data_IF_152856058743
#
_entry.id   IF_152856058743
#
_cell.length_a   1.000
_cell.length_b   1.000
_cell.length_c   1.000
_cell.angle_alpha   90.00
_cell.angle_beta   90.00
_cell.angle_gamma   90.00
#
_symmetry.space_group_name_H-M   'P 1'
#
loop_
_entity.id
_entity.type
_entity.pdbx_description
1 polymer ?
#
# COMPACT_ATOMS: atom_id res chain seq x y z
N UNK A 1 -40.04 22.09 -71.93
CA UNK A 1 -40.65 21.70 -70.39
C UNK A 1 -39.69 21.87 -69.80
N UNK A 2 -39.86 23.32 -68.31
CA UNK A 2 -39.05 23.14 -67.43
C UNK A 2 -39.83 22.24 -66.37
N UNK A 3 -38.97 21.18 -65.65
CA UNK A 3 -39.36 19.81 -64.77
C UNK A 3 -39.65 21.47 -63.37
N UNK A 4 -40.67 21.20 -62.78
CA UNK A 4 -41.18 21.87 -61.48
C UNK A 4 -40.37 20.91 -60.25
N UNK A 5 -40.22 21.89 -59.62
CA UNK A 5 -39.52 21.72 -57.91
C UNK A 5 -39.64 20.61 -57.44
N UNK A 6 -41.40 20.66 -57.37
CA UNK A 6 -42.07 19.17 -57.20
C UNK A 6 -41.49 17.78 -57.30
N UNK A 7 -41.44 17.65 -58.74
CA UNK A 7 -41.13 16.11 -59.57
C UNK A 7 -39.51 16.34 -59.48
N UNK A 8 -38.72 17.02 -59.10
CA UNK A 8 -37.27 16.82 -59.04
C UNK A 8 -37.02 16.74 -57.70
N UNK A 9 -37.65 16.87 -56.75
CA UNK A 9 -37.80 16.74 -55.41
C UNK A 9 -38.16 15.08 -55.07
N UNK A 10 -39.23 14.45 -55.67
CA UNK A 10 -39.80 13.29 -56.16
C UNK A 10 -38.91 12.30 -56.55
N UNK A 11 -38.32 12.82 -57.93
CA UNK A 11 -37.31 12.17 -58.13
C UNK A 11 -36.00 11.56 -57.42
N UNK A 12 -35.38 12.85 -56.91
CA UNK A 12 -34.58 12.70 -56.21
C UNK A 12 -34.82 11.53 -55.06
N UNK A 13 -36.00 11.94 -54.08
CA UNK A 13 -36.18 10.86 -52.82
C UNK A 13 -36.37 9.51 -53.62
N UNK A 14 -36.82 9.17 -54.81
CA UNK A 14 -37.17 8.03 -55.52
C UNK A 14 -35.59 6.95 -55.64
N UNK A 15 -35.21 7.85 -56.38
CA UNK A 15 -33.21 7.59 -56.43
C UNK A 15 -32.71 7.47 -55.12
N UNK A 16 -32.97 7.88 -53.77
CA UNK A 16 -32.20 7.64 -52.48
C UNK A 16 -32.56 6.94 -52.10
N UNK A 17 -34.25 6.00 -51.97
CA UNK A 17 -34.50 5.28 -51.86
C UNK A 17 -34.32 3.63 -52.69
N UNK A 18 -34.09 4.02 -53.93
CA UNK A 18 -33.45 2.85 -54.95
C UNK A 18 -31.85 2.71 -54.53
N UNK A 19 -31.58 3.76 -53.79
CA UNK A 19 -29.92 3.34 -53.58
C UNK A 19 -29.84 2.84 -52.90
N UNK A 20 -30.72 3.07 -51.43
CA UNK A 20 -30.35 2.50 -49.86
C UNK A 20 -31.06 0.60 -50.30
N UNK A 21 -32.24 0.58 -50.70
CA UNK A 21 -32.45 -0.71 -51.48
C UNK A 21 -31.82 -1.53 -51.78
N UNK A 22 -30.83 -0.88 -52.86
CA UNK A 22 -29.82 -1.68 -53.20
C UNK A 22 -28.43 -1.73 -52.56
N UNK A 23 -28.40 -1.10 -51.67
CA UNK A 23 -26.89 -1.07 -50.93
C UNK A 23 -27.48 -2.27 -49.83
N UNK A 24 -29.01 -2.26 -49.34
CA UNK A 24 -29.12 -3.25 -48.20
C UNK A 24 -28.82 -4.58 -48.97
N UNK A 25 -29.43 -4.68 -50.39
CA UNK A 25 -29.34 -6.36 -50.62
C UNK A 25 -28.04 -6.50 -51.09
N UNK A 26 -27.16 -5.64 -51.18
CA UNK A 26 -25.49 -5.64 -51.59
C UNK A 26 -24.82 -6.22 -50.14
N UNK A 27 -25.40 -5.64 -48.70
CA UNK A 27 -25.10 -6.02 -47.53
C UNK A 27 -25.70 -7.36 -47.07
N UNK A 28 -26.50 -8.18 -47.55
CA UNK A 28 -26.88 -9.44 -47.25
C UNK A 28 -25.99 -10.52 -47.85
N UNK A 29 -24.94 -9.83 -49.20
CA UNK A 29 -24.24 -10.74 -49.57
C UNK A 29 -22.97 -10.36 -49.45
N UNK A 30 -22.31 -9.14 -48.76
CA UNK A 30 -21.11 -9.21 -48.20
C UNK A 30 -21.03 -9.53 -47.17
N UNK A 31 -22.21 -9.91 -46.36
CA UNK A 31 -22.39 -10.40 -44.99
C UNK A 31 -21.85 -12.50 -45.47
N UNK A 32 -22.72 -12.67 -45.86
CA UNK A 32 -22.40 -14.13 -46.52
C UNK A 32 -20.96 -14.57 -46.90
N UNK A 33 -20.71 -13.08 -47.61
CA UNK A 33 -19.01 -13.74 -47.90
C UNK A 33 -17.67 -13.92 -46.57
N UNK A 34 -18.40 -12.45 -45.67
CA UNK A 34 -17.50 -12.73 -44.88
C UNK A 34 -17.88 -13.71 -43.14
N UNK A 35 -19.01 -13.79 -43.13
CA UNK A 35 -19.57 -14.87 -41.84
C UNK A 35 -19.68 -16.00 -42.44
N UNK A 36 -19.57 -16.56 -43.79
CA UNK A 36 -19.88 -17.85 -44.36
C UNK A 36 -21.30 -18.44 -44.10
N UNK A 37 -22.01 -17.16 -43.89
CA UNK A 37 -23.49 -17.42 -43.63
C UNK A 37 -24.33 -16.43 -43.51
N UNK A 38 -25.66 -16.57 -44.09
CA UNK A 38 -26.76 -15.52 -44.40
C UNK A 38 -27.27 -14.91 -43.29
N UNK A 39 -27.08 -13.31 -43.83
CA UNK A 39 -27.62 -12.36 -42.39
C UNK A 39 -28.96 -13.07 -41.88
N UNK A 40 -29.24 -12.92 -40.49
CA UNK A 40 -30.52 -12.79 -39.91
C UNK A 40 -30.14 -11.83 -38.48
N UNK A 41 -31.47 -11.13 -38.19
CA UNK A 41 -30.84 -10.44 -36.88
C UNK A 41 -30.67 -11.01 -35.65
N UNK A 42 -30.94 -12.07 -35.82
CA UNK A 42 -30.45 -12.83 -34.30
C UNK A 42 -29.16 -13.37 -34.33
N UNK A 43 -28.55 -13.75 -35.48
CA UNK A 43 -26.97 -13.62 -35.62
C UNK A 43 -26.62 -12.44 -35.97
N UNK A 44 -27.01 -11.32 -36.20
CA UNK A 44 -26.01 -10.12 -36.17
C UNK A 44 -26.10 -9.51 -34.67
N UNK A 45 -27.52 -9.44 -33.98
CA UNK A 45 -27.33 -9.01 -32.42
C UNK A 45 -26.24 -9.96 -31.66
N UNK A 46 -26.34 -11.52 -31.67
CA UNK A 46 -25.27 -12.19 -31.28
C UNK A 46 -23.91 -12.16 -31.30
N UNK A 47 -23.46 -11.06 -32.57
CA UNK A 47 -22.40 -10.57 -32.95
C UNK A 47 -21.65 -9.12 -32.09
N UNK A 48 -22.75 -8.70 -32.00
CA UNK A 48 -23.03 -7.13 -31.01
C UNK A 48 -22.54 -7.83 -30.01
N UNK A 49 -23.69 -8.43 -29.20
CA UNK A 49 -23.27 -8.81 -27.89
C UNK A 49 -22.44 -9.20 -27.63
N UNK A 50 -21.54 -10.48 -28.53
CA UNK A 50 -20.15 -11.09 -28.11
C UNK A 50 -19.20 -10.00 -28.20
N UNK A 51 -19.14 -9.17 -29.34
CA UNK A 51 -18.27 -7.77 -29.21
C UNK A 51 -18.30 -6.90 -27.89
N UNK A 52 -19.02 -6.85 -27.20
CA UNK A 52 -19.79 -5.92 -26.49
C UNK A 52 -19.05 -6.12 -25.17
N UNK A 53 -19.35 -7.66 -24.66
CA UNK A 53 -17.97 -8.47 -23.38
C UNK A 53 -16.91 -8.67 -23.54
N UNK A 54 -16.18 -8.24 -24.67
CA UNK A 54 -15.30 -9.22 -25.32
C UNK A 54 -13.95 -7.60 -25.03
N UNK A 55 -14.43 -6.77 -24.07
CA UNK A 55 -13.87 -5.44 -23.66
C UNK A 55 -13.30 -5.69 -22.29
N UNK A 56 -12.46 -6.40 -22.14
CA UNK A 56 -11.67 -6.09 -20.82
C UNK A 56 -11.72 -4.88 -20.73
N UNK A 57 -12.28 -4.17 -19.22
CA UNK A 57 -12.37 -2.56 -19.16
C UNK A 57 -10.62 -2.34 -18.75
N UNK A 58 -10.27 -1.43 -19.17
CA UNK A 58 -8.81 -1.02 -19.22
C UNK A 58 -8.84 -0.15 -17.59
N UNK A 59 -9.03 -1.02 -16.72
CA UNK A 59 -8.28 -0.93 -15.39
C UNK A 59 -6.92 -0.07 -14.82
N UNK A 60 -6.73 1.09 -14.79
CA UNK A 60 -5.40 1.28 -14.37
C UNK A 60 -4.96 0.34 -13.48
N UNK A 61 -3.82 0.02 -13.52
CA UNK A 61 -3.37 -1.18 -12.13
C UNK A 61 -2.84 0.53 -11.76
N UNK A 62 -3.88 0.60 -10.63
CA UNK A 62 -3.67 1.06 -9.39
C UNK A 62 -3.80 0.37 -8.48
N UNK A 63 -2.40 0.08 -8.09
CA UNK A 63 -2.09 -1.24 -6.98
C UNK A 63 -2.70 -0.87 -6.02
N UNK A 64 -4.16 -0.37 -5.52
CA UNK A 64 -4.63 0.06 -4.24
C UNK A 64 -4.31 -0.87 -3.02
N UNK A 65 -3.59 -2.24 -3.30
CA UNK A 65 -3.07 -2.83 -1.88
C UNK A 65 -2.35 -1.76 -1.12
N UNK A 66 -1.51 -0.84 -1.51
CA UNK A 66 -0.78 0.45 -0.56
C UNK A 66 -1.98 1.41 -0.21
N UNK A 67 -1.93 1.26 0.92
CA UNK A 67 -2.46 1.92 2.15
C UNK A 67 -1.47 3.34 2.85
N UNK A 68 -1.92 4.43 2.55
CA UNK A 68 -1.02 5.61 2.84
C UNK A 68 -0.67 6.73 1.81
N UNK A 69 -0.38 7.94 2.68
CA UNK A 69 -0.50 8.93 1.78
C UNK A 69 0.88 9.04 1.47
N UNK A 70 1.48 9.45 0.26
CA UNK A 70 3.06 9.54 0.07
C UNK A 70 3.49 10.47 1.01
N UNK A 71 4.70 10.50 1.23
CA UNK A 71 4.98 11.65 2.64
C UNK A 71 6.69 11.95 1.79
N UNK A 72 7.11 13.43 1.34
CA UNK A 72 7.99 13.35 0.94
C UNK A 72 9.36 13.33 1.75
N UNK A 73 9.66 12.84 2.75
CA UNK A 73 10.63 12.69 4.05
C UNK A 73 10.32 11.65 4.28
N UNK A 74 9.56 10.81 4.61
CA UNK A 74 9.08 9.77 5.63
C UNK A 74 9.03 8.55 4.83
N UNK A 75 8.44 8.71 3.30
CA UNK A 75 7.61 7.77 2.41
C UNK A 75 6.23 7.87 2.25
N UNK A 76 6.05 7.20 3.50
CA UNK A 76 4.26 7.13 3.68
C UNK A 76 3.49 7.87 4.93
N UNK A 77 2.79 7.93 5.42
CA UNK A 77 1.87 8.14 6.33
C UNK A 77 0.41 8.01 5.92
N UNK A 78 -0.21 7.89 7.56
CA UNK A 78 -1.89 7.74 7.22
C UNK A 78 -2.43 8.91 6.48
N UNK A 79 -3.49 8.72 5.81
CA UNK A 79 -3.91 9.55 4.82
C UNK A 79 -4.55 10.26 5.85
N UNK A 80 -5.34 11.77 4.82
CA UNK A 80 -5.75 12.91 5.95
C UNK A 80 -7.33 12.40 6.36
N UNK A 81 -7.82 11.68 5.70
CA UNK A 81 -9.27 11.11 5.92
C UNK A 81 -9.41 9.68 6.91
N UNK A 82 -8.28 8.91 7.09
CA UNK A 82 -8.23 8.42 8.24
C UNK A 82 -8.60 8.28 9.12
N UNK A 83 -9.73 7.60 9.41
CA UNK A 83 -10.30 7.62 11.24
C UNK A 83 -9.83 6.30 11.84
N UNK A 84 -9.34 6.70 13.27
CA UNK A 84 -8.75 5.05 13.57
C UNK A 84 -10.02 4.82 14.31
N UNK A 85 -9.55 3.40 14.08
CA UNK A 85 -10.60 2.05 14.54
C UNK A 85 -11.24 2.65 16.40
N UNK A 86 -11.95 3.06 16.09
CA UNK A 86 -12.60 3.35 17.69
C UNK A 86 -12.90 2.44 18.31
N UNK A 87 -12.81 1.06 18.17
CA UNK A 87 -13.67 -0.13 19.42
C UNK A 87 -12.11 -0.32 19.89
N UNK A 88 -10.99 0.18 19.50
CA UNK A 88 -9.53 -0.25 20.60
C UNK A 88 -8.94 0.15 21.37
N UNK A 89 -9.65 1.95 21.23
CA UNK A 89 -8.98 2.89 21.83
C UNK A 89 -9.02 2.43 23.56
N UNK A 90 -8.43 3.16 24.34
CA UNK A 90 -8.33 3.16 25.82
C UNK A 90 -8.17 4.02 26.85
N UNK A 91 -7.49 5.10 26.10
CA UNK A 91 -6.56 6.04 26.15
C UNK A 91 -6.64 7.11 25.39
N UNK A 92 -6.65 8.48 25.38
CA UNK A 92 -7.02 9.93 25.06
C UNK A 92 -8.09 10.85 24.77
N UNK A 93 -8.15 11.48 25.80
CA UNK A 93 -9.62 12.59 25.44
C UNK A 93 -9.14 13.62 24.47
N UNK A 94 -9.87 13.91 24.04
CA UNK A 94 -10.34 15.09 22.99
C UNK A 94 -9.49 14.31 21.61
N UNK A 95 -9.65 13.56 21.01
CA UNK A 95 -9.57 13.31 19.02
C UNK A 95 -9.66 14.95 18.64
N UNK A 96 -8.46 14.87 18.13
CA UNK A 96 -8.04 15.85 17.18
C UNK A 96 -8.37 15.01 15.81
N UNK A 97 -9.50 15.25 15.18
CA UNK A 97 -10.16 14.61 14.07
C UNK A 97 -9.54 13.94 13.04
N UNK A 98 -7.97 14.09 13.27
CA UNK A 98 -6.92 14.44 12.41
C UNK A 98 -5.65 13.61 12.63
N UNK A 99 -5.08 12.91 11.65
CA UNK A 99 -3.73 12.67 12.21
C UNK A 99 -2.80 14.06 12.26
N UNK A 100 -2.12 13.66 13.15
CA UNK A 100 -0.97 15.54 13.18
C UNK A 100 0.06 15.24 12.15
N UNK A 101 0.06 15.60 11.08
CA UNK A 101 0.76 15.03 9.62
C UNK A 101 0.75 14.05 8.99
N UNK A 102 0.05 13.01 9.40
CA UNK A 102 0.15 11.93 9.11
C UNK A 102 0.20 10.57 10.15
N UNK A 103 -0.07 11.30 11.49
CA UNK A 103 0.99 10.28 12.40
C UNK A 103 -0.35 10.20 13.32
N UNK A 104 -0.80 8.53 13.71
CA UNK A 104 -1.95 8.42 14.81
C UNK A 104 -1.91 9.04 15.75
N UNK A 105 -1.00 10.01 16.75
CA UNK A 105 -1.09 11.16 17.48
C UNK A 105 -2.13 11.21 18.08
N UNK A 106 -2.26 11.30 19.19
CA UNK A 106 -3.69 12.08 19.99
C UNK A 106 -3.14 13.71 20.00
N UNK A 107 -2.09 13.86 20.44
CA UNK A 107 -1.58 15.39 20.67
C UNK A 107 -1.15 15.64 19.05
N UNK A 108 -0.59 16.91 18.95
CA UNK A 108 0.54 17.29 17.68
C UNK A 108 2.03 16.65 18.22
N UNK A 109 2.38 16.49 17.22
CA UNK A 109 3.34 15.63 17.46
C UNK A 109 4.39 16.52 17.67
N UNK A 110 4.61 17.60 17.42
CA UNK A 110 5.50 18.77 17.64
C UNK A 110 5.19 19.50 19.43
N UNK A 111 6.35 18.97 20.08
CA UNK A 111 6.20 19.44 21.53
C UNK A 111 6.99 19.84 22.26
N UNK A 112 7.01 20.69 23.46
CA UNK A 112 8.15 21.14 23.92
C UNK A 112 8.30 20.93 25.04
N UNK A 113 9.61 20.43 25.96
CA UNK A 113 9.99 19.90 27.04
C UNK A 113 10.22 21.25 28.23
N UNK A 114 9.18 20.60 29.36
CA UNK A 114 8.57 21.61 30.31
C UNK A 114 9.40 20.63 31.64
N UNK A 115 8.94 21.25 32.56
CA UNK A 115 10.08 21.07 34.46
C UNK A 115 8.81 19.66 35.01
N UNK A 116 7.72 20.14 34.38
CA UNK A 116 6.85 19.17 34.79
C UNK A 116 6.33 17.82 33.82
N UNK A 117 6.59 18.01 32.79
CA UNK A 117 6.25 16.93 31.36
C UNK A 117 6.91 15.82 31.17
N UNK A 118 6.93 14.54 30.80
CA UNK A 118 8.19 13.94 29.88
C UNK A 118 7.27 13.94 28.79
N UNK A 119 8.03 13.93 27.78
CA UNK A 119 7.59 13.19 26.64
C UNK A 119 8.07 12.17 25.83
N UNK A 120 7.31 11.69 25.57
CA UNK A 120 8.14 10.37 25.17
C UNK A 120 7.12 9.87 23.17
N UNK A 121 8.48 10.10 22.39
CA UNK A 121 8.19 9.44 21.14
C UNK A 121 8.55 8.09 21.07
N UNK A 122 6.82 7.63 20.24
CA UNK A 122 7.06 6.04 20.06
C UNK A 122 7.27 6.43 18.67
N UNK A 123 7.95 4.97 18.35
CA UNK A 123 8.78 4.84 16.90
C UNK A 123 8.25 3.44 16.39
N UNK A 124 7.56 2.97 15.13
CA UNK A 124 7.90 1.74 14.61
C UNK A 124 6.93 1.36 13.66
N UNK A 125 6.69 0.42 14.09
CA UNK A 125 5.85 -0.48 12.80
C UNK A 125 4.36 -0.40 13.51
N UNK A 126 3.77 -1.52 12.70
CA UNK A 126 1.98 -1.57 13.16
C UNK A 126 2.02 -2.14 14.74
N UNK A 127 2.83 -3.05 15.66
CA UNK A 127 2.70 -3.64 16.79
C UNK A 127 3.06 -2.15 17.86
N UNK A 128 3.90 -1.20 17.43
CA UNK A 128 4.39 -0.03 18.01
C UNK A 128 3.10 1.26 17.64
N UNK A 129 2.43 1.29 16.70
CA UNK A 129 1.01 2.11 16.48
C UNK A 129 0.25 1.19 17.33
N UNK A 130 -0.26 -0.07 17.35
CA UNK A 130 -1.75 -0.48 18.27
C UNK A 130 -0.47 -0.59 19.75
N UNK A 131 0.34 -0.53 20.27
CA UNK A 131 1.06 -0.63 21.50
C UNK A 131 0.81 0.93 22.03
N UNK A 132 0.42 2.13 21.08
CA UNK A 132 0.56 3.39 21.24
C UNK A 132 -1.58 3.30 21.88
N UNK A 133 -2.26 2.33 20.88
CA UNK A 133 -3.44 2.26 21.58
C UNK A 133 -3.52 1.36 22.70
N UNK A 134 -2.86 0.35 23.11
CA UNK A 134 -3.23 -0.68 23.60
C UNK A 134 -2.54 -0.64 25.18
N UNK A 135 -1.26 -0.39 24.44
CA UNK A 135 -0.06 -0.60 25.80
C UNK A 135 0.58 0.44 26.59
N UNK A 136 0.06 1.80 26.02
CA UNK A 136 0.79 3.04 26.62
C UNK A 136 0.38 3.45 27.88
N UNK A 137 -1.09 3.39 28.40
CA UNK A 137 -1.45 2.97 29.42
C UNK A 137 -0.77 2.54 30.94
N UNK A 138 -0.20 0.80 30.41
CA UNK A 138 0.15 -0.06 31.12
C UNK A 138 1.48 0.54 31.55
N UNK A 139 2.27 0.77 30.35
CA UNK A 139 3.30 1.54 30.73
C UNK A 139 3.50 3.24 31.25
N UNK A 140 2.55 3.94 31.45
CA UNK A 140 2.80 4.96 31.85
C UNK A 140 2.44 4.86 33.31
N UNK A 141 1.70 4.12 33.71
CA UNK A 141 1.25 3.59 35.34
C UNK A 141 2.54 3.03 35.80
N UNK A 142 3.46 2.06 35.22
CA UNK A 142 4.57 1.43 35.54
C UNK A 142 5.59 2.50 35.87
N UNK A 143 5.67 3.32 34.96
CA UNK A 143 6.85 4.59 34.59
C UNK A 143 6.47 5.52 35.87
N UNK A 144 5.19 5.68 36.66
CA UNK A 144 5.23 6.33 37.95
C UNK A 144 5.26 5.77 38.77
N UNK A 145 5.73 4.60 38.61
CA UNK A 145 6.45 3.93 40.29
C UNK A 145 7.42 4.40 40.60
N UNK A 146 8.61 4.56 39.83
CA UNK A 146 9.77 5.02 40.28
C UNK A 146 9.83 6.91 40.21
N UNK A 147 10.51 7.43 41.34
CA UNK A 147 10.66 8.14 41.89
C UNK A 147 11.03 9.34 40.74
N UNK A 148 11.84 9.16 39.65
CA UNK A 148 12.25 9.97 38.30
C UNK A 148 10.89 10.31 37.82
N UNK A 149 10.01 9.78 37.87
CA UNK A 149 8.74 9.96 37.17
C UNK A 149 7.57 10.15 38.01
N UNK A 150 7.66 10.47 38.86
CA UNK A 150 6.89 10.40 39.95
C UNK A 150 6.13 11.99 40.27
N UNK A 151 4.41 11.87 39.75
CA UNK A 151 4.33 13.57 39.56
C UNK A 151 4.66 14.01 38.51
N UNK A 152 4.70 13.81 37.58
CA UNK A 152 5.38 14.68 35.95
C UNK A 152 4.47 14.07 35.07
N UNK A 153 3.83 14.66 34.33
CA UNK A 153 2.86 15.15 33.49
C UNK A 153 3.30 14.12 32.05
N UNK A 154 2.89 12.97 31.69
CA UNK A 154 3.52 11.97 30.55
C UNK A 154 2.41 13.05 28.94
N UNK A 155 3.44 12.98 28.40
CA UNK A 155 2.67 13.64 26.68
C UNK A 155 3.32 12.60 25.80
N UNK A 156 2.79 11.68 25.14
CA UNK A 156 3.33 11.01 24.37
C UNK A 156 2.87 11.22 22.80
N UNK A 157 3.83 11.38 21.99
CA UNK A 157 3.54 11.73 20.70
C UNK A 157 3.90 10.44 19.90
N UNK A 158 2.92 9.62 18.84
CA UNK A 158 3.33 8.75 18.41
C UNK A 158 3.53 8.91 17.04
N UNK A 159 4.76 8.83 16.41
CA UNK A 159 5.29 8.21 15.02
C UNK A 159 5.30 7.07 14.67
N UNK A 160 5.09 5.90 14.98
CA UNK A 160 4.82 4.55 14.57
C UNK A 160 3.68 4.45 13.57
N UNK A 161 3.96 4.21 12.54
CA UNK A 161 2.85 3.75 11.78
C UNK A 161 2.84 2.49 10.80
N UNK A 162 2.18 1.87 10.53
CA UNK A 162 1.49 0.55 10.20
C UNK A 162 2.84 0.36 8.48
N UNK A 163 3.60 -0.94 9.01
CA UNK A 163 4.33 -1.43 8.05
C UNK A 163 5.63 -0.92 8.07
N UNK A 164 5.75 0.33 8.43
CA UNK A 164 7.31 1.11 8.57
C UNK A 164 8.35 0.10 8.81
N UNK A 165 9.67 0.45 8.61
CA UNK A 165 11.10 -0.02 8.46
C UNK A 165 12.15 0.79 7.97
N UNK A 166 13.16 0.73 8.71
CA UNK A 166 14.06 1.90 8.51
C UNK A 166 14.55 1.73 6.56
N UNK A 167 14.96 3.31 6.68
CA UNK A 167 14.86 4.13 7.78
C UNK A 167 14.18 4.95 8.25
N UNK A 168 12.63 4.97 8.01
CA UNK A 168 11.37 5.24 7.87
C UNK A 168 11.35 5.99 9.39
N UNK A 169 11.30 5.35 10.38
CA UNK A 169 11.57 6.02 11.84
C UNK A 169 12.72 7.02 12.05
N UNK A 170 14.12 6.76 11.63
CA UNK A 170 15.36 7.88 11.66
C UNK A 170 14.60 8.87 10.50
N UNK A 171 14.13 8.96 9.79
CA UNK A 171 13.80 10.02 8.38
C UNK A 171 12.48 10.79 9.70
N UNK A 172 11.50 9.98 10.29
CA UNK A 172 10.38 10.48 11.08
C UNK A 172 11.43 11.46 12.30
N UNK A 173 12.11 11.02 12.52
CA UNK A 173 12.68 11.45 13.69
C UNK A 173 13.17 13.12 13.63
N UNK A 174 13.91 12.96 12.29
CA UNK A 174 14.94 14.01 11.84
C UNK A 174 13.50 14.81 11.63
N UNK A 175 12.54 14.77 11.15
CA UNK A 175 11.62 15.47 10.44
C UNK A 175 10.94 16.34 11.95
N UNK A 176 10.83 15.60 12.65
CA UNK A 176 10.01 16.18 14.02
C UNK A 176 11.00 16.69 14.31
N UNK A 177 12.16 16.49 14.78
CA UNK A 177 13.71 17.79 14.95
C UNK A 177 13.48 18.95 14.45
N UNK A 178 13.36 18.96 12.95
CA UNK A 178 13.94 20.25 12.07
C UNK A 178 12.31 21.19 12.36
N UNK A 179 11.02 20.44 12.60
CA UNK A 179 10.03 21.07 13.37
C UNK A 179 10.19 21.89 14.47
N UNK A 180 11.32 21.62 15.23
CA UNK A 180 11.74 21.86 16.81
C UNK A 180 10.65 21.23 17.57
N UNK A 181 10.10 20.02 17.41
CA UNK A 181 9.91 19.09 18.11
C UNK A 181 11.03 18.39 19.23
N UNK A 182 10.59 18.33 20.59
CA UNK A 182 11.29 17.61 21.71
C UNK A 182 11.10 16.82 22.25
N UNK A 183 11.85 15.91 22.46
CA UNK A 183 11.26 14.24 23.11
C UNK A 183 12.35 14.23 24.77
N UNK A 184 11.59 13.79 25.92
CA UNK A 184 12.50 13.11 26.93
C UNK A 184 13.12 11.63 26.56
N UNK A 185 12.40 11.01 25.49
CA UNK A 185 12.24 10.21 25.66
C UNK A 185 11.99 9.46 24.58
N UNK A 186 12.76 8.50 23.61
CA UNK A 186 12.42 7.82 22.56
C UNK A 186 12.55 6.13 22.37
N UNK A 187 11.07 5.77 22.32
CA UNK A 187 11.08 4.09 22.26
C UNK A 187 10.43 4.18 20.77
N UNK A 188 11.49 2.57 20.64
CA UNK A 188 11.45 2.53 19.04
C UNK A 188 10.94 0.92 19.10
N UNK A 189 10.77 0.50 18.73
CA UNK A 189 9.35 -0.93 18.82
C UNK A 189 9.51 -1.57 16.93
N UNK A 190 10.50 -2.25 16.66
CA UNK A 190 10.66 -2.45 15.69
C UNK A 190 11.60 -3.85 15.13
N UNK A 191 11.94 -4.27 13.81
CA UNK A 191 12.94 -5.64 13.44
C UNK A 191 11.48 -6.55 12.50
N UNK A 192 10.69 -6.79 12.70
CA UNK A 192 9.54 -7.47 12.07
C UNK A 192 9.52 -7.26 10.30
N UNK A 193 9.18 -5.92 10.26
CA UNK A 193 8.78 -5.10 8.94
C UNK A 193 10.18 -5.23 7.95
N UNK A 194 11.60 -5.17 9.00
CA UNK A 194 12.66 -5.45 8.18
C UNK A 194 13.13 -6.05 7.17
N UNK A 195 12.96 -7.38 8.05
CA UNK A 195 12.92 -9.08 7.41
C UNK A 195 11.61 -9.73 6.50
N UNK A 196 10.72 -9.24 6.96
CA UNK A 196 9.27 -10.31 6.89
C UNK A 196 8.93 -9.58 5.42
N UNK A 197 8.80 -8.37 4.94
CA UNK A 197 8.51 -7.50 3.96
C UNK A 197 9.02 -7.88 2.56
N UNK A 198 10.68 -8.58 2.48
CA UNK A 198 11.08 -8.13 1.61
C UNK A 198 10.99 -8.80 0.28
N UNK A 199 10.65 -10.91 0.97
CA UNK A 199 10.26 -11.52 -0.26
C UNK A 199 8.29 -11.55 -1.00
N UNK A 200 8.14 -10.88 0.28
CA UNK A 200 6.40 -11.11 -0.19
C UNK A 200 6.01 -9.47 -1.31
N UNK A 201 7.56 -8.52 -1.08
CA UNK A 201 6.73 -6.66 -1.86
C UNK A 201 7.87 -6.71 -2.71
N UNK A 202 8.89 -5.97 -2.10
CA UNK A 202 10.13 -4.82 -3.53
C UNK A 202 10.42 -5.56 -3.73
N UNK A 203 11.03 -7.20 -3.35
CA UNK A 203 12.02 -7.74 -3.94
C UNK A 203 11.22 -8.14 -5.41
N UNK A 204 10.00 -8.37 -5.51
CA UNK A 204 9.57 -9.40 -6.71
C UNK A 204 9.44 -7.75 -7.85
N UNK A 205 9.65 -6.72 -7.38
CA UNK A 205 9.19 -5.75 -7.99
C UNK A 205 10.75 -5.12 -8.39
N UNK A 206 11.44 -5.08 -8.45
CA UNK A 206 13.21 -4.87 -8.31
C UNK A 206 13.20 -3.69 -7.06
N UNK A 207 12.47 -3.21 -6.83
CA UNK A 207 12.73 -2.33 -5.74
C UNK A 207 13.57 -2.33 -4.99
N UNK A 208 14.75 -1.77 -4.33
CA UNK A 208 16.16 -1.50 -3.74
C UNK A 208 15.57 -1.38 -2.19
N UNK A 209 16.15 -2.25 -0.75
CA UNK A 209 15.04 -3.11 -0.33
C UNK A 209 15.05 -1.30 0.94
N UNK A 210 15.92 -0.28 0.78
CA UNK A 210 15.90 0.78 1.76
C UNK A 210 14.30 1.55 1.83
N UNK A 211 13.72 1.51 0.21
CA UNK A 211 12.72 2.35 0.42
C UNK A 211 11.26 1.38 0.83
N UNK A 212 10.11 2.32 1.45
CA UNK A 212 9.32 2.11 1.89
C UNK A 212 8.14 0.58 1.71
N UNK A 213 7.63 -0.19 2.31
CA UNK A 213 7.03 -1.42 1.82
C UNK A 213 5.89 -0.51 0.43
N UNK A 214 5.84 -1.72 -0.64
CA UNK A 214 4.85 -1.17 -1.80
C UNK A 214 5.44 -0.17 -2.40
N UNK A 215 6.76 -0.03 -2.64
CA UNK A 215 6.85 1.08 -2.90
C UNK A 215 6.74 1.48 -4.68
N UNK A 216 6.62 0.54 -5.65
CA UNK A 216 6.14 0.81 -6.89
C UNK A 216 4.85 0.84 -7.03
N UNK A 217 4.08 0.61 -5.78
CA UNK A 217 2.64 0.57 -6.27
C UNK A 217 2.32 2.06 -5.67
N UNK A 218 3.17 2.94 -4.90
CA UNK A 218 3.00 4.11 -4.15
C UNK A 218 3.20 5.00 -5.26
N UNK A 219 4.37 4.66 -5.74
CA UNK A 219 4.85 5.96 -6.99
C UNK A 219 4.48 5.41 -8.57
N UNK A 220 4.18 4.39 -8.22
CA UNK A 220 3.32 4.20 -9.56
C UNK A 220 1.99 5.18 -10.18
N UNK A 221 1.49 6.00 -9.36
CA UNK A 221 0.89 7.21 -10.15
C UNK A 221 1.48 8.15 -10.92
N UNK A 222 2.68 8.31 -10.18
CA UNK A 222 3.67 8.87 -10.34
C UNK A 222 4.39 8.88 -12.19
N UNK A 223 3.38 8.91 -13.29
CA UNK A 223 3.44 8.62 -14.33
C UNK A 223 4.36 9.50 -15.68
N UNK A 224 5.22 9.02 -16.25
CA UNK A 224 5.53 9.71 -17.69
C UNK A 224 4.15 10.63 -17.93
N UNK A 225 4.50 11.68 -18.04
CA UNK A 225 3.07 12.22 -18.94
C UNK A 225 3.24 11.48 -20.46
N UNK A 226 3.76 11.02 -21.15
CA UNK A 226 3.68 10.43 -22.43
C UNK A 226 2.85 8.85 -21.69
N UNK A 227 2.89 8.18 -21.03
CA UNK A 227 1.86 6.92 -20.28
C UNK A 227 0.80 7.49 -20.31
N UNK A 228 0.48 8.61 -19.30
CA UNK A 228 -0.83 9.14 -19.00
C UNK A 228 -1.39 9.52 -20.12
N UNK A 229 -0.98 9.82 -20.97
CA UNK A 229 -1.48 10.10 -22.46
C UNK A 229 -1.81 9.23 -23.36
N UNK A 230 -1.21 7.95 -23.29
CA UNK A 230 -1.58 6.73 -23.90
C UNK A 230 -2.83 6.08 -22.96
N UNK A 231 -2.74 6.33 -21.50
CA UNK A 231 -4.45 5.91 -21.20
C UNK A 231 -5.20 6.63 -21.36
N UNK A 232 -5.46 7.65 -21.63
CA UNK A 232 -6.02 8.59 -21.85
C UNK A 232 -6.87 8.40 -22.89
N UNK A 233 -6.10 8.33 -23.93
CA UNK A 233 -5.83 7.69 -25.51
C UNK A 233 -6.90 6.58 -25.45
N UNK A 234 -6.34 5.33 -24.55
CA UNK A 234 -7.30 4.35 -24.72
C UNK A 234 -8.73 4.16 -23.83
N UNK A 235 -8.98 4.92 -22.74
CA UNK A 235 -9.93 5.47 -22.07
C UNK A 235 -11.00 5.75 -23.32
N UNK A 236 -10.67 7.25 -24.08
CA UNK A 236 -11.06 7.46 -25.22
C UNK A 236 -11.93 6.38 -26.05
N UNK A 237 -11.00 5.79 -26.61
CA UNK A 237 -11.22 4.61 -27.36
C UNK A 237 -11.99 3.30 -26.71
N UNK A 238 -12.06 3.12 -25.63
CA UNK A 238 -13.10 2.29 -24.78
C UNK A 238 -14.47 3.10 -25.28
N UNK A 239 -14.85 4.31 -24.55
CA UNK A 239 -15.74 5.30 -24.61
C UNK A 239 -16.51 5.21 -26.18
N UNK A 240 -15.54 5.97 -26.75
CA UNK A 240 -16.50 5.17 -28.78
C UNK A 240 -16.02 4.08 -29.14
N UNK A 241 -15.81 3.04 -28.59
CA UNK A 241 -16.70 1.92 -28.73
C UNK A 241 -17.75 1.40 -28.01
N UNK A 242 -18.10 1.77 -26.90
CA UNK A 242 -19.57 1.72 -26.08
C UNK A 242 -20.22 2.58 -27.53
N UNK A 243 -20.16 4.11 -27.23
CA UNK A 243 -21.02 4.99 -28.22
C UNK A 243 -21.19 3.96 -29.61
N UNK A 244 -19.97 3.82 -30.29
CA UNK A 244 -20.60 3.03 -31.38
C UNK A 244 -21.13 1.97 -31.38
N UNK A 245 -21.21 1.00 -30.01
CA UNK A 245 -22.29 0.08 -30.21
C UNK A 245 -23.60 0.67 -30.13
N UNK A 246 -23.95 1.57 -29.12
CA UNK A 246 -25.07 2.01 -28.33
C UNK A 246 -25.72 2.61 -29.66
N UNK A 247 -24.98 3.62 -30.58
CA UNK A 247 -25.98 4.52 -31.64
C UNK A 247 -25.94 3.05 -32.96
N UNK A 248 -25.56 1.89 -33.35
CA UNK A 248 -25.94 1.41 -33.96
C UNK A 248 -26.91 -0.02 -33.71
N UNK A 249 -27.09 0.25 -32.10
CA UNK A 249 -28.15 -0.53 -31.46
C UNK A 249 -29.47 0.04 -31.63
N UNK A 250 -29.52 1.23 -32.15
CA UNK A 250 -30.81 2.30 -31.89
C UNK A 250 -31.85 1.83 -32.88
N UNK A 251 -32.86 2.14 -32.73
CA UNK A 251 -33.71 2.15 -34.13
C UNK A 251 -33.45 3.34 -35.06
N UNK A 252 -33.22 3.25 -36.34
CA UNK A 252 -33.60 2.03 -36.95
C UNK A 252 -32.12 1.01 -37.19
N UNK A 253 -31.37 1.60 -37.11
CA UNK A 253 -29.63 1.16 -37.71
C UNK A 253 -29.83 -0.43 -37.08
N UNK A 254 -30.64 -0.75 -36.23
CA UNK A 254 -30.57 -2.03 -35.36
C UNK A 254 -30.77 -3.21 -36.94
N UNK A 255 -31.94 -2.62 -37.61
CA UNK A 255 -32.48 -3.65 -38.58
C UNK A 255 -31.87 -3.63 -39.98
N UNK A 256 -30.94 -2.93 -39.98
CA UNK A 256 -30.33 -2.60 -41.36
C UNK A 256 -28.85 -3.40 -41.62
N UNK A 257 -28.96 -4.15 -42.75
CA UNK A 257 -27.64 -5.05 -42.84
C UNK A 257 -26.46 -4.03 -42.95
N UNK A 258 -27.00 -3.11 -43.88
CA UNK A 258 -25.47 -1.74 -44.06
C UNK A 258 -25.30 -1.41 -43.08
N UNK A 259 -25.98 -0.92 -41.80
CA UNK A 259 -25.64 -1.08 -40.78
C UNK A 259 -24.55 -1.33 -39.54
N UNK A 260 -25.08 -2.70 -39.81
CA UNK A 260 -24.55 -3.84 -39.44
C UNK A 260 -23.01 -3.84 -39.55
N UNK A 261 -22.96 -4.32 -41.18
CA UNK A 261 -21.89 -3.70 -41.54
C UNK A 261 -20.58 -2.79 -41.51
N UNK A 262 -21.79 -1.54 -41.28
CA UNK A 262 -20.54 -0.19 -41.01
C UNK A 262 -20.24 -0.12 -39.08
N UNK A 263 -21.03 -0.48 -38.82
CA UNK A 263 -20.76 -0.97 -37.51
C UNK A 263 -19.57 -1.84 -37.30
N UNK A 264 -19.79 -3.10 -38.23
CA UNK A 264 -18.43 -3.94 -37.72
C UNK A 264 -17.22 -3.26 -38.12
N UNK A 265 -16.83 -2.96 -39.68
CA UNK A 265 -16.13 -2.14 -39.60
C UNK A 265 -15.11 -0.80 -38.86
N UNK A 266 -16.50 -0.12 -38.57
CA UNK A 266 -15.82 1.05 -37.17
C UNK A 266 -15.96 0.70 -35.91
N UNK A 267 -16.30 -0.49 -35.46
CA UNK A 267 -15.53 -1.18 -34.18
C UNK A 267 -14.87 -2.32 -34.00
N UNK A 268 -14.35 -2.96 -35.31
CA UNK A 268 -13.29 -3.77 -35.54
C UNK A 268 -11.86 -2.47 -35.64
N UNK A 269 -11.94 -1.01 -36.69
CA UNK A 269 -11.33 -0.25 -36.46
C UNK A 269 -10.83 0.50 -35.04
N UNK A 270 -11.89 0.38 -34.31
CA UNK A 270 -11.84 1.13 -32.71
C UNK A 270 -10.83 0.12 -31.98
N UNK A 271 -11.43 -1.40 -32.03
CA UNK A 271 -10.16 -2.59 -31.26
C UNK A 271 -8.99 -2.51 -31.39
N UNK A 272 -8.76 -2.58 -32.67
CA UNK A 272 -7.54 -2.68 -33.40
C UNK A 272 -6.62 -1.47 -32.81
N UNK A 273 -7.04 -0.24 -32.54
CA UNK A 273 -6.89 1.11 -32.25
C UNK A 273 -6.76 0.47 -30.54
N UNK A 274 -7.48 0.06 -29.86
CA UNK A 274 -7.60 -0.20 -28.30
C UNK A 274 -6.45 -0.65 -28.28
N UNK A 275 -6.38 -2.33 -28.68
CA UNK A 275 -5.17 -3.00 -28.61
C UNK A 275 -3.92 -2.46 -29.06
N UNK A 276 -3.54 -1.62 -29.92
CA UNK A 276 -2.35 -0.94 -30.39
C UNK A 276 -1.88 0.22 -28.80
N UNK A 277 -2.65 0.85 -28.61
CA UNK A 277 -2.74 1.64 -27.24
C UNK A 277 -2.98 0.82 -26.13
N UNK A 278 -2.97 -0.44 -25.68
CA UNK A 278 -2.74 -1.46 -24.70
C UNK A 278 -1.22 -1.83 -25.00
N UNK A 279 -0.89 -2.12 -25.98
CA UNK A 279 0.51 -2.65 -26.41
C UNK A 279 1.42 -1.50 -25.91
N UNK A 280 1.12 -0.51 -26.67
CA UNK A 280 2.27 0.68 -26.24
C UNK A 280 2.44 1.53 -24.69
N UNK A 281 0.91 1.19 -23.89
CA UNK A 281 0.98 1.07 -22.86
C UNK A 281 1.72 -0.06 -22.18
N UNK A 282 1.73 -1.04 -22.29
CA UNK A 282 2.68 -2.17 -21.46
C UNK A 282 4.18 -1.80 -22.03
N UNK A 283 4.41 -1.83 -23.07
CA UNK A 283 5.52 -1.49 -23.46
C UNK A 283 6.44 -0.49 -23.11
N UNK A 284 6.08 1.20 -22.78
CA UNK A 284 6.27 1.82 -22.15
C UNK A 284 6.46 1.48 -20.65
N UNK A 285 5.15 1.14 -20.13
CA UNK A 285 5.18 1.33 -18.44
C UNK A 285 6.56 0.06 -18.00
N UNK A 286 7.11 -0.95 -18.77
CA UNK A 286 8.21 -1.91 -18.99
C UNK A 286 9.45 -0.80 -19.04
N UNK A 287 9.61 0.29 -19.58
CA UNK A 287 10.42 1.50 -19.42
C UNK A 287 10.92 1.99 -18.19
N UNK A 288 9.36 2.95 -17.78
CA UNK A 288 9.26 3.58 -16.75
C UNK A 288 9.88 3.17 -15.29
N UNK A 289 9.30 1.53 -15.31
CA UNK A 289 9.56 1.08 -14.37
C UNK A 289 11.07 1.18 -13.77
N UNK A 290 11.59 0.85 -15.34
CA UNK A 290 13.09 0.72 -14.84
C UNK A 290 13.84 1.94 -15.08
N UNK A 291 13.34 3.05 -15.13
CA UNK A 291 13.74 4.13 -15.32
C UNK A 291 13.83 5.23 -13.61
N UNK A 292 12.98 4.74 -12.41
CA UNK A 292 12.45 5.08 -12.08
C UNK A 292 13.83 4.86 -10.36
N UNK A 293 13.61 6.05 -9.64
CA UNK A 293 14.80 5.70 -8.21
C UNK A 293 13.99 4.75 -7.02
N UNK A 294 15.11 4.21 -6.84
CA UNK A 294 14.68 2.86 -5.92
C UNK A 294 14.66 1.52 -6.55
N UNK A 295 14.25 1.77 -8.45
CA UNK A 295 14.19 0.27 -9.19
C UNK A 295 15.37 -0.20 -9.62
N UNK A 296 15.58 -1.91 -10.29
CA UNK A 296 16.42 -2.11 -10.72
C UNK A 296 17.75 -2.69 -9.61
N UNK A 297 17.07 -3.31 -8.77
CA UNK A 297 17.85 -3.98 -7.53
C UNK A 297 17.60 -5.40 -7.72
N UNK A 298 18.83 -5.43 -7.76
CA UNK A 298 19.15 -7.31 -8.32
C UNK A 298 20.21 -8.46 -7.22
N UNK A 299 19.56 -8.49 -6.12
CA UNK A 299 20.45 -9.17 -5.26
C UNK A 299 21.53 -9.81 -5.63
N UNK A 300 22.66 -10.91 -5.11
CA UNK A 300 23.05 -11.74 -5.46
C UNK A 300 23.22 -13.01 -5.16
N UNK A 301 22.64 -12.96 -4.13
CA UNK A 301 22.13 -14.21 -2.73
C UNK A 301 20.88 -13.39 -2.27
N UNK A 302 20.19 -14.44 -1.92
CA UNK A 302 18.76 -14.03 -1.25
C UNK A 302 19.65 -13.96 0.81
N UNK A 303 20.66 -14.39 1.07
CA UNK A 303 21.67 -14.35 2.40
C UNK A 303 22.32 -13.32 2.34
N UNK A 304 22.59 -12.27 1.20
CA UNK A 304 23.04 -10.78 1.01
C UNK A 304 22.30 -10.26 1.39
N UNK A 305 21.06 -10.40 0.81
CA UNK A 305 19.72 -9.38 0.95
C UNK A 305 19.52 -9.10 2.78
N UNK A 306 19.32 -10.38 3.36
CA UNK A 306 19.24 -9.77 4.89
C UNK A 306 20.35 -9.08 5.51
N UNK A 307 21.31 -9.84 5.31
CA UNK A 307 22.73 -9.38 6.19
C UNK A 307 22.14 -7.35 5.43
N UNK A 308 22.31 -7.25 4.53
CA UNK A 308 22.15 -5.94 3.58
C UNK A 308 21.05 -5.11 4.92
N UNK A 309 19.40 -5.61 4.58
CA UNK A 309 18.69 -5.27 5.58
C UNK A 309 18.68 -5.07 7.17
N UNK A 310 19.37 -6.09 7.55
CA UNK A 310 19.63 -5.87 8.55
C UNK A 310 20.75 -4.90 9.21
N UNK A 311 21.96 -4.72 8.25
CA UNK A 311 22.75 -3.80 7.90
C UNK A 311 22.42 -2.20 7.70
N UNK A 312 21.09 -2.27 7.42
CA UNK A 312 20.38 -0.82 6.76
C UNK A 312 19.61 -0.38 8.29
N UNK A 313 18.94 -1.76 9.01
CA UNK A 313 18.52 -1.37 10.73
C UNK A 313 19.56 -1.19 11.37
N UNK A 314 20.50 -1.74 11.56
CA UNK A 314 21.93 -1.53 12.62
C UNK A 314 22.15 0.02 12.55
N UNK A 315 22.52 0.34 10.90
CA UNK A 315 23.31 1.63 10.79
C UNK A 315 22.20 2.74 10.85
N UNK A 316 20.90 2.30 10.42
CA UNK A 316 19.92 3.28 11.19
C UNK A 316 19.41 3.41 12.85
N UNK A 317 19.67 2.25 13.27
CA UNK A 317 19.27 2.32 14.84
C UNK A 317 20.35 3.45 15.87
N UNK A 318 21.38 2.89 15.16
CA UNK A 318 22.81 4.12 15.57
C UNK A 318 22.93 5.60 15.13
N UNK A 319 22.08 5.86 13.95
CA UNK A 319 21.89 6.93 13.71
C UNK A 319 20.96 7.96 14.79
N UNK A 320 19.77 6.72 14.98
CA UNK A 320 18.85 7.52 16.04
C UNK A 320 19.34 7.81 17.32
N UNK A 321 20.16 6.62 17.58
CA UNK A 321 20.84 6.78 18.88
C UNK A 321 21.88 8.07 19.01
N UNK A 322 22.60 7.97 17.80
CA UNK A 322 23.43 9.74 17.75
C UNK A 322 22.59 10.63 17.77
N UNK A 323 21.58 10.79 16.94
CA UNK A 323 20.49 11.99 17.01
C UNK A 323 20.34 12.14 18.17
N UNK A 324 19.55 11.35 18.95
CA UNK A 324 19.07 11.42 20.38
C UNK A 324 20.23 12.00 20.87
N UNK A 325 21.38 11.18 21.11
CA UNK A 325 22.22 11.95 22.67
C UNK A 325 22.68 13.34 22.06
N UNK A 326 22.74 13.62 20.97
CA UNK A 326 22.91 14.86 20.48
C UNK A 326 21.59 15.84 21.04
N UNK A 327 20.47 15.41 21.03
CA UNK A 327 19.20 16.18 21.46
C UNK A 327 19.00 15.86 23.17
N UNK A 328 19.88 15.11 23.67
CA UNK A 328 19.44 14.77 25.32
C UNK A 328 18.12 13.75 25.71
N UNK A 329 18.15 13.23 24.36
CA UNK A 329 16.49 12.29 24.34
C UNK A 329 17.09 11.41 24.38
N UNK A 330 16.85 10.22 25.74
CA UNK A 330 16.70 8.50 26.16
C UNK A 330 16.27 8.05 25.28
N UNK A 331 17.32 7.34 24.73
CA UNK A 331 16.73 6.23 23.48
C UNK A 331 16.50 4.43 24.03
N UNK A 332 15.70 3.91 23.37
CA UNK A 332 15.45 3.01 24.04
C UNK A 332 15.19 2.05 22.87
N UNK A 333 15.47 1.11 22.22
CA UNK A 333 15.20 0.19 21.17
C UNK A 333 14.94 -1.18 21.18
N UNK A 334 14.09 -1.95 21.18
CA UNK A 334 13.04 -3.32 21.66
C UNK A 334 12.69 -3.88 20.34
N UNK A 335 13.94 -4.93 20.06
CA UNK A 335 13.29 -6.15 19.15
C UNK A 335 11.99 -6.94 19.14
N UNK A 336 11.04 -6.70 18.27
CA UNK A 336 9.77 -7.20 18.96
C UNK A 336 9.34 -8.47 19.05
N UNK A 337 8.67 -8.78 19.62
CA UNK A 337 8.25 -10.45 19.72
C UNK A 337 7.52 -10.63 18.44
N UNK A 338 8.07 -12.10 17.80
CA UNK A 338 7.17 -12.58 16.96
C UNK A 338 6.98 -14.08 17.25
N UNK A 339 5.52 -14.53 16.69
CA UNK A 339 5.36 -15.77 17.07
C UNK A 339 5.99 -17.01 15.91
N UNK A 340 6.91 -16.60 14.86
CA UNK A 340 7.52 -17.41 13.82
C UNK A 340 8.92 -17.82 14.38
N UNK A 341 9.66 -16.96 15.33
CA UNK A 341 10.82 -17.20 16.05
C UNK A 341 10.46 -18.64 17.05
N UNK A 342 11.71 -19.52 16.81
CA UNK A 342 11.58 -20.81 17.28
C UNK A 342 11.30 -20.59 19.00
N UNK A 343 10.74 -21.16 19.60
CA UNK A 343 10.67 -20.92 20.89
C UNK A 343 10.41 -19.90 21.88
N UNK A 344 9.84 -18.90 20.81
CA UNK A 344 9.34 -17.61 21.57
C UNK A 344 7.95 -17.59 22.41
N UNK A 345 7.10 -18.46 22.19
CA UNK A 345 5.91 -18.72 22.42
C UNK A 345 5.31 -20.20 22.62
N UNK A 346 5.23 -20.93 23.70
CA UNK A 346 4.57 -22.18 23.83
C UNK A 346 2.87 -21.65 23.20
N UNK A 347 2.76 -22.29 22.14
CA UNK A 347 0.89 -21.76 21.82
C UNK A 347 -0.03 -23.05 22.14
N UNK A 348 -1.47 -23.14 22.27
CA UNK A 348 -2.24 -23.80 22.52
C UNK A 348 -3.13 -24.03 20.96
N UNK A 349 -3.88 -25.30 21.03
CA UNK A 349 -4.52 -25.86 19.68
C UNK A 349 -5.29 -24.43 19.43
N UNK A 350 -5.98 -23.86 19.90
CA UNK A 350 -6.58 -22.56 19.33
C UNK A 350 -6.39 -21.09 19.34
N UNK A 351 -4.80 -21.00 19.95
CA UNK A 351 -4.17 -20.07 19.16
C UNK A 351 -3.20 -20.44 17.74
N UNK A 352 -2.82 -21.51 17.78
CA UNK A 352 -2.24 -21.56 16.68
C UNK A 352 -2.87 -21.82 15.21
N UNK A 353 -4.54 -21.84 15.39
CA UNK A 353 -5.20 -22.15 14.42
C UNK A 353 -5.59 -20.53 13.88
N UNK A 354 -5.01 -19.49 14.87
CA UNK A 354 -5.00 -18.12 14.51
C UNK A 354 -3.90 -17.54 14.19
N UNK A 355 -2.72 -17.96 15.04
CA UNK A 355 -1.53 -17.56 14.86
C UNK A 355 -0.03 -17.90 14.17
N UNK A 356 -0.44 -18.94 13.76
CA UNK A 356 0.04 -19.56 12.97
C UNK A 356 -0.24 -20.41 11.94
N UNK A 357 0.80 -19.58 10.55
CA UNK A 357 0.70 -20.47 8.91
C UNK A 357 1.80 -20.95 8.79
N UNK A 358 2.60 -22.45 8.52
CA UNK A 358 3.09 -22.94 7.98
C UNK A 358 3.88 -22.34 6.59
N UNK A 359 2.84 -22.38 6.04
CA UNK A 359 3.01 -21.35 4.80
C UNK A 359 2.69 -19.41 4.47
N UNK A 360 3.14 -19.14 5.58
CA UNK A 360 2.95 -17.63 5.50
C UNK A 360 3.73 -16.81 4.76
N UNK A 361 3.53 -16.11 4.00
CA UNK A 361 4.82 -15.44 3.41
C UNK A 361 5.78 -14.79 4.63
N UNK A 362 5.22 -14.09 5.67
CA UNK A 362 6.21 -13.69 6.17
C UNK A 362 7.32 -14.42 7.28
N UNK A 363 7.10 -15.89 7.36
CA UNK A 363 7.76 -16.87 8.02
C UNK A 363 9.56 -16.87 8.09
N UNK A 364 9.47 -17.02 6.47
CA UNK A 364 10.64 -17.01 6.15
C UNK A 364 11.85 -15.96 6.27
N UNK A 365 11.09 -14.82 6.01
CA UNK A 365 11.67 -13.84 6.75
C UNK A 365 12.10 -13.50 7.84
N UNK A 366 11.12 -13.63 9.41
CA UNK A 366 10.92 -14.00 10.44
C UNK A 366 12.35 -15.07 10.54
N UNK A 367 12.55 -16.18 9.80
CA UNK A 367 13.28 -17.61 10.64
C UNK A 367 14.50 -17.28 10.19
N UNK A 368 15.03 -16.38 9.01
CA UNK A 368 16.18 -16.07 8.36
C UNK A 368 16.80 -14.64 9.29
N UNK A 369 15.58 -13.87 9.39
CA UNK A 369 16.38 -12.32 9.70
C UNK A 369 16.21 -12.58 11.35
N UNK A 370 15.23 -12.72 12.12
CA UNK A 370 15.74 -12.52 13.30
C UNK A 370 17.08 -13.35 14.20
N UNK A 371 17.41 -14.42 13.37
CA UNK A 371 18.95 -14.60 14.32
C UNK A 371 19.48 -13.77 13.87
N UNK A 372 19.75 -13.01 13.09
CA UNK A 372 20.68 -11.53 12.85
C UNK A 372 20.34 -10.16 13.31
N UNK A 373 19.09 -10.05 12.97
CA UNK A 373 18.63 -9.19 14.07
C UNK A 373 19.10 -8.89 15.46
N UNK A 374 18.63 -10.42 16.02
CA UNK A 374 19.14 -10.34 17.73
C UNK A 374 21.27 -10.03 17.75
N UNK A 375 21.60 -10.46 16.65
CA UNK A 375 23.28 -10.10 16.40
C UNK A 375 23.63 -9.06 16.15
N UNK A 376 22.80 -8.44 15.61
CA UNK A 376 22.80 -6.61 15.06
C UNK A 376 22.42 -6.46 16.47
N UNK A 377 21.40 -6.26 17.23
CA UNK A 377 21.24 -5.81 18.40
C UNK A 377 22.12 -5.75 19.75
N UNK A 378 23.10 -7.34 19.96
CA UNK A 378 23.65 -7.38 20.78
C UNK A 378 24.76 -6.21 20.52
N UNK A 379 25.17 -5.96 19.33
CA UNK A 379 26.53 -4.94 18.67
C UNK A 379 26.07 -3.67 19.04
N UNK A 380 24.26 -3.44 19.03
CA UNK A 380 24.37 -2.37 19.38
C UNK A 380 24.20 -2.15 20.46
N UNK A 381 23.87 -3.22 22.06
CA UNK A 381 24.07 -3.15 22.90
C UNK A 381 25.07 -3.12 23.68
N UNK A 382 26.28 -3.47 22.76
CA UNK A 382 27.90 -3.76 23.43
C UNK A 382 28.76 -2.08 23.16
N UNK A 383 27.61 -1.40 21.96
CA UNK A 383 28.28 0.08 21.56
C UNK A 383 27.43 1.23 22.70
N UNK A 384 26.94 0.90 23.31
CA UNK A 384 25.95 1.37 24.85
C UNK A 384 24.91 1.74 24.27
N UNK A 385 24.23 1.34 23.40
CA UNK A 385 23.02 1.62 22.86
C UNK A 385 21.70 0.86 24.21
N UNK A 386 20.75 1.20 24.49
CA UNK A 386 19.92 0.63 25.34
C UNK A 386 18.89 0.11 24.49
N UNK A 387 19.62 -1.17 24.13
CA UNK A 387 18.98 -2.11 23.06
C UNK A 387 18.37 -3.00 23.84
N UNK A 388 17.13 -3.59 23.36
CA UNK A 388 16.76 -5.22 24.80
C UNK A 388 15.64 -5.91 23.35
N UNK A 389 16.59 -7.51 23.49
CA UNK A 389 15.06 -8.27 23.25
C UNK A 389 14.20 -8.70 23.39
N UNK A 390 12.91 -8.34 23.32
CA UNK A 390 11.94 -8.81 23.54
C UNK A 390 11.35 -9.97 22.75
N UNK A 391 12.25 -10.74 21.93
CA UNK A 391 11.65 -12.22 21.31
C UNK A 391 11.20 -13.26 22.25
N UNK A 392 11.60 -13.12 23.17
CA UNK A 392 11.03 -13.81 24.12
C UNK A 392 9.75 -13.42 25.24
N UNK A 393 9.21 -12.08 25.21
CA UNK A 393 8.92 -11.65 26.20
C UNK A 393 7.18 -12.29 26.42
N UNK A 394 6.85 -13.40 25.63
CA UNK A 394 5.77 -14.25 26.29
C UNK A 394 6.15 -15.84 25.86
N UNK A 395 7.56 -15.97 26.16
CA UNK A 395 8.10 -17.62 26.26
C UNK A 395 7.14 -18.45 27.11
N UNK A 396 6.76 -17.68 28.74
CA UNK A 396 5.96 -18.30 30.52
C UNK A 396 4.79 -17.82 29.89
N UNK A 397 4.13 -17.60 29.18
CA UNK A 397 2.64 -17.07 28.76
C UNK A 397 2.10 -17.90 28.01
N UNK A 398 1.08 -18.73 28.96
CA UNK A 398 0.07 -19.98 28.34
C UNK A 398 -0.85 -19.56 27.53
N UNK A 399 -1.67 -18.22 27.87
CA UNK A 399 -2.69 -17.98 27.45
C UNK A 399 -2.84 -17.42 26.44
N UNK A 400 -3.64 -17.10 25.37
CA UNK A 400 -3.61 -16.50 23.77
C UNK A 400 -2.80 -15.24 24.19
N UNK A 401 -1.90 -14.89 23.42
CA UNK A 401 -1.61 -13.52 23.03
C UNK A 401 -1.50 -12.95 21.50
N UNK A 402 -1.58 -13.95 20.24
CA UNK A 402 -1.66 -13.38 19.18
C UNK A 402 -3.29 -13.33 18.66
N UNK A 403 -3.31 -12.46 17.94
CA UNK A 403 -4.70 -12.39 17.47
C UNK A 403 -4.59 -12.38 15.18
N UNK A 404 -3.08 -12.48 15.24
CA UNK A 404 -3.26 -13.11 14.05
C UNK A 404 -2.21 -13.43 13.37
N UNK A 405 -1.91 -13.99 12.26
CA UNK A 405 -1.23 -14.64 11.33
C UNK A 405 0.00 -14.06 10.93
N UNK A 406 0.60 -12.62 11.24
CA UNK A 406 1.34 -11.75 11.11
C UNK A 406 2.64 -11.45 12.50
N UNK A 407 1.76 -10.60 13.72
CA UNK A 407 2.41 -10.33 14.52
C UNK A 407 1.75 -9.31 15.77
N UNK A 408 0.41 -9.10 15.47
CA UNK A 408 -0.19 -8.46 16.61
C UNK A 408 -0.32 -9.54 17.82
N UNK A 409 -1.33 -8.24 18.51
CA UNK A 409 -1.64 -8.96 20.25
C UNK A 409 -2.53 -8.41 20.81
N UNK A 410 -3.08 -8.78 21.42
CA UNK A 410 -4.06 -8.88 22.43
C UNK A 410 -3.94 -7.77 23.59
N UNK A 411 -5.17 -7.46 23.75
CA UNK A 411 -4.53 -6.42 25.28
C UNK A 411 -3.91 -7.32 26.65
N UNK A 412 -4.29 -8.46 26.09
CA UNK A 412 -2.92 -9.23 27.17
C UNK A 412 -1.68 -8.93 26.70
N UNK A 413 -1.40 -9.30 25.59
CA UNK A 413 0.14 -9.20 24.96
C UNK A 413 0.83 -7.91 24.45
N UNK A 414 -0.60 -7.06 24.83
CA UNK A 414 0.35 -5.54 25.11
C UNK A 414 0.66 -5.14 26.05
N UNK A 415 -0.03 -5.84 27.28
CA UNK A 415 -0.04 -5.07 28.62
C UNK A 415 1.50 -6.24 28.77
N UNK A 416 1.47 -7.36 28.96
CA UNK A 416 2.88 -7.66 28.79
C UNK A 416 3.76 -6.97 28.25
N UNK A 417 4.25 -6.75 27.23
CA UNK A 417 4.90 -5.97 26.22
C UNK A 417 5.24 -4.61 26.81
N UNK A 418 4.40 -3.67 27.09
CA UNK A 418 4.54 -2.73 28.44
C UNK A 418 5.06 -2.89 29.50
N UNK A 419 5.06 -4.03 30.56
CA UNK A 419 5.41 -4.17 31.73
C UNK A 419 7.13 -4.58 31.26
N UNK A 420 7.43 -5.14 29.88
CA UNK A 420 8.79 -5.34 30.08
C UNK A 420 9.47 -4.43 29.36
N UNK A 421 8.71 -3.25 28.76
CA UNK A 421 9.33 -2.23 28.09
C UNK A 421 9.63 -1.04 29.10
N UNK A 422 8.84 -1.14 30.63
CA UNK A 422 8.97 -0.91 31.49
C UNK A 422 10.06 -0.52 32.41
N UNK A 423 10.15 -2.04 32.59
CA UNK A 423 11.12 -2.84 33.14
C UNK A 423 12.54 -2.49 32.43
N UNK A 424 13.10 -2.57 31.41
CA UNK A 424 14.03 -2.07 30.43
C UNK A 424 14.23 -0.75 30.89
N UNK A 425 13.55 -0.06 30.60
CA UNK A 425 13.34 1.49 30.70
C UNK A 425 14.10 1.77 32.24
N UNK A 426 13.26 1.56 33.56
CA UNK A 426 13.66 1.73 34.91
C UNK A 426 15.05 0.95 35.06
N UNK A 427 15.51 -0.12 34.39
CA UNK A 427 16.84 -0.93 34.88
C UNK A 427 17.38 0.09 34.18
N UNK A 428 17.69 1.05 32.90
CA UNK A 428 18.69 1.39 32.51
C UNK A 428 19.19 2.64 33.04
N UNK A 429 21.03 2.70 33.37
CA UNK A 429 21.34 3.76 33.91
C UNK A 429 21.26 4.87 33.21
N UNK A 430 20.73 6.12 33.85
CA UNK A 430 21.06 7.06 33.72
C UNK A 430 22.11 7.89 33.02
#
# INVERSE_FOLDING_TARGET
MRISRTKRRVFKAVLFVMLCSFLEILSFGAFRLREGRWYSWSTAAQIRNSAGSSSTKLSLPVDTSATGAVHPYVGCVMPPNWEPNKMNMTWGEELTNHPCDGFPSFRPVVQKRSPNTVIIGLFGGSVAEIFYYQGIPVLLEKLKEDPKYRGREFVVVCMATGGFKQPQQLMALNYLLVQGGELDVLINVDGFNEVAFHASGNQKQGVFPIYPRSWAARVGQIRDPHVLKLYGQAAILESDLRENGEFFSSVPMYYSPTCHLLWRATNQSLIRRLQAAKVAIENDHERDVLDRPGFGYHPSSEEEVYEELVGIWESSSRLIGELCAANAIQYYHFLQPNQYVEGSKPMGDDELQIAFREDHPYREGVTRGYPLLRQAGERLALSGENFTDLTDAFRETQESVYIDDCCHFSDLGNRILAERIAEAILKSPN
#
